data_IF_533621555055
#
_entry.id   IF_533621555055
#
_cell.length_a   1.000
_cell.length_b   1.000
_cell.length_c   1.000
_cell.angle_alpha   90.00
_cell.angle_beta   90.00
_cell.angle_gamma   90.00
#
_symmetry.space_group_name_H-M   'P 1'
#
loop_
_entity.id
_entity.type
_entity.pdbx_description
1 polymer ?
#
# COMPACT_ATOMS: atom_id res chain seq x y z
N UNK A 1 15.35 4.29 14.98
CA UNK A 1 14.36 3.31 15.33
C UNK A 1 15.50 1.58 15.08
N UNK A 2 16.03 1.07 16.14
CA UNK A 2 16.28 -0.23 14.77
C UNK A 2 15.66 -1.45 15.02
N UNK A 3 15.37 -1.88 13.89
CA UNK A 3 14.68 -3.31 13.35
C UNK A 3 14.89 -4.42 13.86
N UNK A 4 14.28 -4.96 15.19
CA UNK A 4 15.11 -6.16 15.59
C UNK A 4 14.43 -7.76 15.15
N UNK A 5 13.43 -7.34 14.14
CA UNK A 5 12.19 -8.78 13.73
C UNK A 5 12.77 -9.14 12.57
N UNK A 6 13.41 -8.05 11.83
CA UNK A 6 14.55 -8.42 10.55
C UNK A 6 15.41 -9.30 11.37
N UNK A 7 16.39 -8.98 12.25
CA UNK A 7 17.53 -9.75 13.23
C UNK A 7 17.12 -10.86 12.99
N UNK A 8 15.88 -11.22 14.18
CA UNK A 8 15.47 -11.93 14.56
C UNK A 8 14.71 -13.34 13.45
N UNK A 9 14.86 -12.93 12.13
CA UNK A 9 14.55 -13.63 10.88
C UNK A 9 13.09 -13.32 10.64
N UNK A 10 12.45 -12.43 10.89
CA UNK A 10 11.14 -12.39 10.31
C UNK A 10 10.93 -11.15 9.39
N UNK A 11 10.41 -11.81 8.27
CA UNK A 11 10.48 -11.07 7.43
C UNK A 11 9.53 -10.36 7.08
N UNK A 12 9.38 -8.66 6.53
CA UNK A 12 8.31 -7.77 6.47
C UNK A 12 7.56 -8.09 5.42
N UNK A 13 6.28 -8.22 5.63
CA UNK A 13 4.76 -8.23 4.78
C UNK A 13 3.98 -7.24 4.75
N UNK A 14 4.35 -6.41 3.96
CA UNK A 14 3.20 -5.09 3.37
C UNK A 14 2.15 -5.41 2.92
N UNK A 15 0.99 -5.35 3.90
CA UNK A 15 -0.39 -5.77 3.06
C UNK A 15 -1.45 -4.54 3.20
N UNK A 16 -2.28 -4.23 2.90
CA UNK A 16 -3.15 -3.17 2.84
C UNK A 16 -4.59 -3.54 2.76
N UNK A 17 -5.57 -2.83 3.10
CA UNK A 17 -7.20 -3.41 3.45
C UNK A 17 -7.55 -3.29 1.55
N UNK A 18 -6.52 -1.99 0.84
CA UNK A 18 -7.02 -2.22 -0.84
C UNK A 18 -6.81 -3.41 -1.03
N UNK A 19 -5.22 -4.11 -1.15
CA UNK A 19 -5.24 -5.79 -1.56
C UNK A 19 -6.19 -6.43 -0.54
N UNK A 20 -6.68 -6.52 0.62
CA UNK A 20 -7.79 -7.39 0.57
C UNK A 20 -9.03 -7.48 0.11
N UNK A 21 -9.69 -6.02 0.03
CA UNK A 21 -10.43 -5.75 -1.08
C UNK A 21 -10.62 -6.13 -2.63
N UNK A 22 -8.95 -6.34 -3.22
CA UNK A 22 -8.43 -6.94 -4.43
C UNK A 22 -8.85 -8.32 -4.43
N UNK A 23 -8.18 -9.23 -3.16
CA UNK A 23 -8.79 -10.20 -3.33
C UNK A 23 -10.13 -10.60 -3.43
N UNK A 24 -10.81 -10.35 -2.60
CA UNK A 24 -12.15 -10.65 -2.66
C UNK A 24 -12.69 -10.48 -4.14
N UNK A 25 -12.77 -9.11 -4.44
CA UNK A 25 -13.37 -9.20 -5.29
C UNK A 25 -12.45 -9.98 -7.01
N UNK A 26 -11.97 -11.08 -6.61
CA UNK A 26 -11.28 -12.44 -7.34
C UNK A 26 -9.70 -11.63 -8.40
N UNK A 27 -9.13 -10.66 -7.76
CA UNK A 27 -7.89 -10.04 -8.34
C UNK A 27 -8.10 -9.53 -9.38
N UNK A 28 -9.68 -8.81 -9.90
CA UNK A 28 -9.45 -7.79 -10.65
C UNK A 28 -8.63 -6.44 -10.45
N UNK A 29 -8.50 -5.59 -11.56
CA UNK A 29 -8.41 -4.59 -11.56
C UNK A 29 -9.68 -3.54 -11.59
N UNK A 30 -9.56 -2.47 -10.42
CA UNK A 30 -10.58 -1.54 -10.00
C UNK A 30 -10.18 -0.23 -11.07
N UNK A 31 -11.47 0.40 -11.47
CA UNK A 31 -10.76 1.71 -11.91
C UNK A 31 -9.66 2.48 -11.47
N UNK A 32 -8.65 3.20 -12.01
CA UNK A 32 -7.78 4.02 -11.69
C UNK A 32 -8.33 5.54 -11.78
N UNK A 33 -7.79 6.49 -10.75
CA UNK A 33 -7.82 7.59 -10.80
C UNK A 33 -6.78 8.38 -9.52
N UNK A 34 -6.55 9.81 -9.94
CA UNK A 34 -5.74 10.04 -8.96
C UNK A 34 -6.21 10.83 -7.91
N UNK A 35 -5.75 10.80 -6.76
CA UNK A 35 -6.16 11.53 -5.34
C UNK A 35 -5.32 12.86 -5.67
N UNK A 36 -5.97 14.01 -5.50
CA UNK A 36 -5.22 14.82 -4.92
C UNK A 36 -3.91 14.56 -3.74
N UNK A 37 -2.78 15.33 -4.05
CA UNK A 37 -1.55 15.03 -3.34
C UNK A 37 -1.00 13.72 -2.66
N UNK A 38 -1.68 12.57 -2.32
CA UNK A 38 -1.25 11.33 -2.42
C UNK A 38 -1.11 10.91 -3.67
N UNK A 39 -1.46 10.91 -4.95
CA UNK A 39 -1.26 10.51 -6.17
C UNK A 39 -1.63 9.19 -6.30
N UNK A 40 -1.26 8.26 -7.33
CA UNK A 40 -2.11 7.51 -8.66
C UNK A 40 -2.82 6.35 -7.26
N UNK A 41 -3.87 6.20 -7.85
CA UNK A 41 -4.80 4.90 -6.76
C UNK A 41 -5.78 4.41 -7.68
N UNK A 42 -6.08 2.99 -7.51
CA UNK A 42 -7.69 2.39 -7.71
C UNK A 42 -8.80 2.58 -6.74
N UNK A 43 -10.09 2.40 -7.21
CA UNK A 43 -10.81 2.56 -6.23
C UNK A 43 -11.00 1.68 -4.69
N UNK A 44 -10.57 0.37 -4.84
CA UNK A 44 -10.71 -0.18 -4.08
C UNK A 44 -9.40 0.12 -2.99
N UNK A 45 -8.15 0.94 -3.80
CA UNK A 45 -6.74 1.11 -3.03
C UNK A 45 -7.44 2.47 -2.34
N UNK A 46 -8.04 3.23 -2.67
CA UNK A 46 -8.31 4.97 -2.10
C UNK A 46 -9.62 4.47 -1.07
N UNK A 47 -10.05 3.59 -1.11
CA UNK A 47 -10.82 3.16 0.27
C UNK A 47 -10.19 2.61 1.23
N UNK A 48 -8.98 1.35 0.83
CA UNK A 48 -7.70 0.78 1.69
C UNK A 48 -7.17 1.71 2.79
N UNK A 49 -6.77 3.07 1.63
CA UNK A 49 -6.31 3.86 2.82
C UNK A 49 -6.96 4.38 3.75
N UNK A 50 -7.95 4.76 3.72
CA UNK A 50 -9.19 5.48 4.85
C UNK A 50 -9.55 4.49 5.72
N UNK A 51 -9.43 2.68 5.51
CA UNK A 51 -9.71 1.99 6.37
C UNK A 51 -8.60 1.65 7.43
N UNK A 52 -7.21 1.81 6.37
CA UNK A 52 -5.89 1.46 6.79
C UNK A 52 -5.52 2.74 7.81
N UNK A 53 -5.72 3.44 7.52
CA UNK A 53 -5.69 4.86 8.54
C UNK A 53 -6.13 4.44 10.14
N UNK A 54 -7.65 4.22 10.02
CA UNK A 54 -8.39 3.48 10.82
C UNK A 54 -7.82 2.62 12.09
N UNK A 55 -6.41 1.29 11.43
CA UNK A 55 -6.16 0.49 12.13
C UNK A 55 -4.57 1.42 12.42
N UNK A 56 -4.26 2.73 12.32
CA UNK A 56 -3.10 3.09 13.01
C UNK A 56 -3.74 3.55 13.89
N UNK A 57 -2.48 4.22 15.27
CA UNK A 57 -2.69 4.78 16.43
C UNK A 57 -2.75 6.47 15.72
N UNK A 58 -2.52 7.08 14.92
CA UNK A 58 -2.71 8.18 14.56
C UNK A 58 -4.27 8.63 14.58
N UNK A 59 -5.34 8.31 14.10
CA UNK A 59 -6.83 8.73 14.50
C UNK A 59 -6.82 9.10 16.19
N UNK A 60 -6.31 7.95 16.95
CA UNK A 60 -6.50 8.36 17.92
C UNK A 60 -5.53 9.37 19.35
N UNK A 61 -4.52 9.75 18.44
CA UNK A 61 -4.32 10.92 18.96
C UNK A 61 -4.57 12.10 19.35
N UNK A 62 -5.31 12.71 20.42
CA UNK A 62 -5.90 13.64 20.80
C UNK A 62 -4.89 15.03 20.37
N UNK A 63 -3.47 15.07 20.59
CA UNK A 63 -3.16 16.36 19.65
C UNK A 63 -3.17 16.49 18.62
N UNK A 64 -3.99 17.26 17.99
CA UNK A 64 -3.79 17.81 16.72
C UNK A 64 -2.73 18.14 15.94
N UNK A 65 -1.63 18.91 16.71
CA UNK A 65 -0.77 19.78 16.27
C UNK A 65 0.52 18.47 15.70
N UNK A 66 0.38 17.25 16.71
CA UNK A 66 1.67 16.31 16.79
C UNK A 66 0.62 15.72 15.10
N UNK A 67 -0.11 15.40 15.14
CA UNK A 67 -1.24 14.85 13.93
C UNK A 67 -0.67 15.30 12.58
N UNK A 68 -1.03 16.87 12.74
CA UNK A 68 -0.47 17.76 11.48
C UNK A 68 1.02 17.75 11.32
N UNK A 69 1.59 17.69 11.86
CA UNK A 69 3.35 17.90 11.91
C UNK A 69 4.20 16.39 11.52
N UNK A 70 3.29 15.54 12.00
CA UNK A 70 2.95 13.92 11.78
C UNK A 70 2.94 13.90 9.85
N UNK A 71 1.65 14.48 9.63
CA UNK A 71 1.06 14.13 8.89
C UNK A 71 2.07 15.40 7.59
N UNK A 72 2.54 16.23 7.96
CA UNK A 72 3.28 16.74 7.16
C UNK A 72 4.71 16.56 6.77
N UNK A 73 5.46 15.66 7.71
CA UNK A 73 6.69 14.88 7.52
C UNK A 73 6.42 13.68 6.58
N UNK A 74 5.41 12.66 7.02
CA UNK A 74 4.76 11.79 6.02
C UNK A 74 5.25 12.50 4.65
N UNK A 75 4.45 13.41 4.11
CA UNK A 75 3.90 14.30 2.97
C UNK A 75 5.77 14.68 2.68
N UNK A 76 6.21 14.99 3.13
CA UNK A 76 7.51 15.70 2.71
C UNK A 76 8.78 14.21 2.25
N UNK A 77 8.42 13.13 3.62
CA UNK A 77 9.35 11.91 2.85
C UNK A 77 8.83 11.07 1.81
N UNK A 78 7.15 11.21 1.32
CA UNK A 78 6.78 10.35 0.41
C UNK A 78 7.08 10.99 -1.19
N UNK A 79 7.32 12.65 -0.83
CA UNK A 79 7.78 13.41 -2.24
C UNK A 79 9.78 13.01 -2.01
N UNK A 80 10.40 13.31 -0.66
CA UNK A 80 11.68 12.59 -1.10
C UNK A 80 11.88 11.00 -1.78
N UNK A 81 11.00 10.25 -1.45
CA UNK A 81 11.24 9.18 -2.18
C UNK A 81 10.54 9.06 -3.91
N UNK A 82 10.09 9.77 -4.35
CA UNK A 82 9.95 10.16 -5.82
C UNK A 82 10.41 10.98 -6.34
N UNK A 83 10.93 11.46 -5.82
CA UNK A 83 12.09 12.60 -6.85
C UNK A 83 13.05 11.77 -7.42
N UNK A 84 13.60 10.31 -7.63
CA UNK A 84 14.48 9.86 -8.42
C UNK A 84 13.79 9.32 -9.54
N UNK A 85 12.26 9.73 -9.52
CA UNK A 85 11.26 8.97 -10.33
C UNK A 85 10.68 10.13 -11.45
N UNK A 86 10.71 10.91 -10.76
CA UNK A 86 11.05 12.60 -11.45
C UNK A 86 11.27 12.89 -12.91
N UNK A 87 12.51 11.98 -13.22
CA UNK A 87 13.49 12.17 -14.37
C UNK A 87 12.84 11.29 -15.47
N UNK A 88 12.43 9.89 -14.88
CA UNK A 88 11.69 9.47 -15.94
C UNK A 88 10.12 10.11 -16.07
N UNK A 89 9.42 10.23 -15.52
CA UNK A 89 8.24 10.80 -15.95
C UNK A 89 8.23 12.41 -16.67
N UNK A 90 9.16 12.80 -16.50
CA UNK A 90 9.20 14.23 -17.36
C UNK A 90 9.87 13.98 -18.70
N UNK A 91 10.66 12.66 -18.59
CA UNK A 91 10.81 12.21 -20.11
C UNK A 91 10.28 11.56 -21.25
N UNK A 92 8.93 11.11 -20.45
CA UNK A 92 8.07 10.28 -21.11
C UNK A 92 6.96 11.31 -22.19
N UNK A 93 6.65 10.85 -22.94
CA UNK A 93 5.64 11.35 -24.08
C UNK A 93 4.38 11.39 -23.31
N UNK A 94 3.64 11.09 -22.90
CA UNK A 94 2.79 11.31 -21.94
C UNK A 94 2.93 10.49 -20.43
N UNK A 95 3.12 11.93 -19.82
CA UNK A 95 3.69 11.40 -18.36
C UNK A 95 2.42 10.99 -17.71
N UNK A 96 0.88 10.95 -17.87
CA UNK A 96 -0.20 10.53 -17.02
C UNK A 96 -0.20 9.11 -17.41
N UNK A 97 -0.33 8.82 -18.85
CA UNK A 97 -0.42 7.27 -19.03
C UNK A 97 1.25 6.57 -18.37
N UNK A 98 2.07 7.19 -18.24
CA UNK A 98 2.94 6.53 -17.83
C UNK A 98 2.76 6.11 -16.72
N UNK A 99 2.58 7.06 -15.93
CA UNK A 99 2.47 6.41 -14.33
C UNK A 99 1.13 5.63 -14.23
N UNK A 100 0.31 5.89 -14.88
CA UNK A 100 -0.75 4.84 -14.67
C UNK A 100 -0.70 3.90 -14.86
N UNK A 101 -0.12 3.47 -15.88
CA UNK A 101 0.03 2.42 -16.39
C UNK A 101 1.50 1.66 -15.53
N UNK A 102 1.99 2.35 -15.53
CA UNK A 102 3.79 1.63 -14.05
C UNK A 102 3.32 1.40 -13.00
N UNK A 103 1.52 2.11 -12.47
CA UNK A 103 0.89 1.79 -11.03
C UNK A 103 0.22 0.78 -11.68
N UNK A 104 -0.65 1.07 -12.04
CA UNK A 104 -1.29 -0.35 -12.23
C UNK A 104 -0.68 -1.92 -12.90
N UNK A 105 0.51 -1.58 -13.31
CA UNK A 105 1.28 -2.64 -12.99
C UNK A 105 1.86 -3.49 -12.01
N UNK A 106 2.47 -2.55 -11.01
CA UNK A 106 2.99 -2.05 -9.72
C UNK A 106 1.78 -3.49 -8.90
N UNK A 107 0.75 -2.23 -9.38
CA UNK A 107 -0.94 -2.94 -8.47
C UNK A 107 -1.04 -4.56 -8.79
N UNK A 108 -0.82 -5.03 -10.12
CA UNK A 108 -0.86 -6.22 -10.32
C UNK A 108 -0.52 -7.23 -9.85
N UNK A 109 1.22 -6.68 -9.93
CA UNK A 109 1.86 -7.60 -9.20
C UNK A 109 2.11 -8.03 -7.54
N UNK A 110 1.34 -6.72 -6.94
CA UNK A 110 1.12 -7.07 -5.55
C UNK A 110 -0.27 -7.92 -5.68
N UNK A 111 -1.16 -7.62 -6.43
CA UNK A 111 -1.99 -8.70 -5.88
C UNK A 111 -1.84 -10.22 -6.53
N UNK A 112 -1.16 -10.50 -7.47
CA UNK A 112 -0.18 -11.69 -7.88
C UNK A 112 0.34 -12.50 -6.69
N UNK A 113 1.24 -11.54 -5.95
CA UNK A 113 1.94 -12.21 -4.90
C UNK A 113 0.91 -12.23 -4.17
N UNK A 114 0.06 -11.46 -3.77
CA UNK A 114 -0.93 -11.60 -2.37
C UNK A 114 -1.61 -12.76 -2.32
N UNK A 115 -2.19 -13.31 -3.60
CA UNK A 115 -2.85 -14.24 -4.46
C UNK A 115 -2.04 -15.67 -4.28
N UNK A 116 -0.70 -15.71 -3.76
CA UNK A 116 0.36 -16.90 -3.94
C UNK A 116 0.69 -17.18 -2.67
N UNK A 117 0.28 -16.31 -1.51
CA UNK A 117 0.53 -16.39 0.09
C UNK A 117 -0.26 -17.78 -0.06
N UNK A 118 0.96 -18.73 0.95
CA UNK A 118 0.10 -19.62 1.86
C UNK A 118 -0.95 -19.46 2.37
N UNK A 119 -2.20 -20.31 2.27
CA UNK A 119 -3.60 -20.00 3.26
C UNK A 119 -3.22 -20.71 4.85
N UNK A 120 -2.87 -19.67 5.35
CA UNK A 120 -3.19 -20.21 6.88
C UNK A 120 -4.05 -21.89 6.90
N UNK A 121 -3.59 -23.05 7.61
CA UNK A 121 -3.97 -24.12 8.01
C UNK A 121 -5.53 -24.03 8.68
N UNK A 122 -6.40 -24.43 8.26
CA UNK A 122 -7.20 -24.13 8.80
C UNK A 122 -7.48 -25.00 10.19
N UNK A 123 -7.92 -24.35 11.12
CA UNK A 123 -7.87 -24.70 12.13
C UNK A 123 -8.17 -25.52 13.03
N UNK A 124 -8.31 -27.00 12.55
CA UNK A 124 -9.33 -27.85 12.72
C UNK A 124 -8.72 -29.58 12.40
N UNK A 125 -7.49 -29.70 11.41
CA UNK A 125 -6.90 -30.64 10.96
C UNK A 125 -5.80 -31.32 12.16
N UNK A 126 -5.82 -31.35 13.36
CA UNK A 126 -5.07 -31.96 13.62
C UNK A 126 -5.28 -33.64 13.13
N UNK A 127 -4.32 -33.97 12.25
CA UNK A 127 -4.15 -35.21 11.89
C UNK A 127 -3.85 -35.83 13.39
N UNK A 128 -4.79 -37.19 13.98
CA UNK A 128 -4.80 -37.40 14.82
C UNK A 128 -4.23 -38.90 14.19
N UNK A 129 -2.92 -39.14 14.43
CA UNK A 129 -2.16 -40.47 13.81
C UNK A 129 -1.20 -40.82 15.63
#
# INVERSE_FOLDING_TARGET
MFDVATRVGIQPHSESFGLTLAKWRGGQSAPYFVIPILGPSTIQSGIGIAADYYTTPWPYVHDQNINYIASGLQLINLRSQLLPADRLVENAFDPYIFVRDAYLQREKDKIEKNQALPKIPEAGTTDKK
#
